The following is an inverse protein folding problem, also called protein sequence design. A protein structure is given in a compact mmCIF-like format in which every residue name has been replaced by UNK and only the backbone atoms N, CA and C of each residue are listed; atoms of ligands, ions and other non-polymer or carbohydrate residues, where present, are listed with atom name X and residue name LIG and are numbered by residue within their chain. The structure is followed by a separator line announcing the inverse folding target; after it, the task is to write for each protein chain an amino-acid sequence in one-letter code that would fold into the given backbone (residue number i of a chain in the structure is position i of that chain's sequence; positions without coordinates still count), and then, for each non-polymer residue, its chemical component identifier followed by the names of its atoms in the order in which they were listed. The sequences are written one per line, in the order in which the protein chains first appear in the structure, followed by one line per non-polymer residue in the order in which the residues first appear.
data_IF_545297617396
#
_entry.id   IF_545297617396
#
_cell.length_a   1.000
_cell.length_b   1.000
_cell.length_c   1.000
_cell.angle_alpha   90.00
_cell.angle_beta   90.00
_cell.angle_gamma   90.00
#
_symmetry.space_group_name_H-M   'P 1'
#
loop_
_entity.id
_entity.type
_entity.pdbx_description
1 polymer ?
#
# COMPACT_ATOMS: atom_id res chain seq x y z
N UNK A 1 -33.52 -10.78 32.59
CA UNK A 1 -32.79 -10.26 31.46
C UNK A 1 -32.21 -8.93 31.43
N UNK A 2 -33.23 -8.09 31.70
CA UNK A 2 -33.18 -6.85 32.02
C UNK A 2 -31.71 -6.18 32.42
N UNK A 3 -31.98 -6.43 34.03
CA UNK A 3 -31.06 -6.14 34.64
C UNK A 3 -29.18 -6.49 33.98
N UNK A 4 -29.23 -7.79 33.53
CA UNK A 4 -27.90 -7.34 32.90
C UNK A 4 -27.22 -7.24 31.38
N UNK A 5 -28.27 -6.36 31.18
CA UNK A 5 -28.20 -5.72 29.90
C UNK A 5 -27.41 -4.51 29.94
N UNK A 6 -28.13 -3.86 31.14
CA UNK A 6 -27.66 -2.43 32.06
C UNK A 6 -26.35 -2.63 32.74
N UNK A 7 -25.87 -3.68 33.02
CA UNK A 7 -24.29 -3.63 33.45
C UNK A 7 -23.71 -3.80 32.62
N UNK A 8 -23.68 -4.70 31.39
CA UNK A 8 -22.93 -4.61 30.14
C UNK A 8 -23.08 -3.32 29.31
N UNK A 9 -23.68 -2.83 29.28
CA UNK A 9 -23.86 -1.20 28.90
C UNK A 9 -22.87 -0.18 29.73
N UNK A 10 -22.65 -0.33 30.96
CA UNK A 10 -22.03 0.31 31.94
C UNK A 10 -20.16 -0.11 31.48
N UNK A 11 -20.26 -1.29 31.61
CA UNK A 11 -18.44 -2.17 31.50
C UNK A 11 -18.26 -1.76 29.96
N UNK A 12 -19.22 -1.52 28.92
CA UNK A 12 -18.62 -0.97 27.52
C UNK A 12 -18.35 0.44 27.42
N UNK A 13 -19.34 1.25 28.16
CA UNK A 13 -18.85 2.40 28.31
C UNK A 13 -18.03 2.69 29.14
N UNK A 14 -17.51 2.00 30.30
CA UNK A 14 -16.30 2.53 30.94
C UNK A 14 -15.55 2.24 30.08
N UNK A 15 -15.28 0.79 29.34
CA UNK A 15 -14.03 0.48 28.37
C UNK A 15 -13.71 1.72 27.09
N UNK A 16 -14.86 1.85 26.70
CA UNK A 16 -14.89 3.10 25.70
C UNK A 16 -14.39 4.28 26.12
N UNK A 17 -14.88 4.74 27.41
CA UNK A 17 -14.29 5.96 27.60
C UNK A 17 -12.63 5.91 28.24
N UNK A 18 -12.47 4.82 28.84
CA UNK A 18 -10.98 4.46 28.45
C UNK A 18 -10.07 4.65 27.54
N UNK A 19 -10.73 3.76 26.89
CA UNK A 19 -9.70 4.10 24.96
C UNK A 19 -9.80 5.26 24.81
N UNK A 20 -11.06 6.09 24.77
CA UNK A 20 -10.86 7.58 24.27
C UNK A 20 -10.04 8.47 25.51
N UNK A 21 -9.22 7.86 26.43
CA UNK A 21 -8.67 9.05 27.25
C UNK A 21 -7.64 9.52 26.45
N UNK A 22 -6.89 8.87 26.26
CA UNK A 22 -5.57 9.68 25.42
C UNK A 22 -6.15 10.62 24.37
N UNK A 23 -7.03 10.82 23.62
CA UNK A 23 -7.56 11.61 23.00
C UNK A 23 -8.88 12.51 23.31
N UNK A 24 -9.19 12.34 24.54
CA UNK A 24 -9.84 13.71 25.81
C UNK A 24 -8.66 14.27 26.13
N UNK A 25 -7.84 13.74 26.71
CA UNK A 25 -6.11 14.40 27.31
C UNK A 25 -5.58 15.30 26.37
N UNK A 26 -5.01 15.01 25.13
CA UNK A 26 -4.80 15.53 23.50
C UNK A 26 -5.88 16.85 23.38
N UNK A 27 -7.39 16.58 23.79
CA UNK A 27 -8.18 17.89 22.98
C UNK A 27 -7.83 18.19 24.40
N UNK A 28 -8.08 18.41 25.68
CA UNK A 28 -7.82 19.04 26.81
C UNK A 28 -6.85 19.92 26.82
N UNK A 29 -5.34 19.55 26.02
CA UNK A 29 -4.49 20.13 26.23
C UNK A 29 -4.14 21.55 25.10
N UNK A 30 -5.19 21.55 24.52
CA UNK A 30 -5.65 22.55 23.32
C UNK A 30 -6.39 23.74 24.58
N UNK A 31 -6.65 23.32 25.79
CA UNK A 31 -7.19 24.83 26.61
C UNK A 31 -5.84 25.37 27.57
N UNK A 32 -4.62 24.70 27.40
CA UNK A 32 -3.72 25.06 28.02
C UNK A 32 -3.15 26.51 27.39
N UNK A 33 -2.25 27.53 27.66
CA UNK A 33 -1.99 28.36 26.71
C UNK A 33 -0.82 28.14 27.37
N UNK A 34 -0.04 27.97 26.24
CA UNK A 34 1.18 27.67 26.09
C UNK A 34 2.00 27.86 24.96
N UNK A 35 2.04 29.23 24.61
CA UNK A 35 1.99 30.25 23.50
C UNK A 35 2.95 30.21 22.90
N UNK A 36 4.34 30.33 23.29
CA UNK A 36 5.67 29.78 23.17
C UNK A 36 6.02 28.55 22.50
N UNK A 37 5.61 27.51 23.05
CA UNK A 37 5.44 26.14 22.63
C UNK A 37 5.02 26.26 21.12
N UNK A 38 3.42 26.64 20.69
CA UNK A 38 2.80 26.62 20.02
C UNK A 38 3.50 27.54 18.70
N UNK A 39 3.85 28.45 18.45
CA UNK A 39 4.95 29.45 18.13
C UNK A 39 5.72 28.95 17.11
N UNK A 40 6.68 28.09 18.28
CA UNK A 40 8.13 27.41 17.73
C UNK A 40 7.21 25.83 17.01
N UNK A 41 6.36 25.41 17.41
CA UNK A 41 5.86 24.39 16.58
C UNK A 41 5.52 24.71 15.28
N UNK A 42 4.88 25.51 15.09
CA UNK A 42 3.73 26.10 14.31
C UNK A 42 4.62 26.46 12.90
N UNK A 43 5.92 27.64 13.63
CA UNK A 43 6.73 27.85 12.14
C UNK A 43 7.77 26.59 11.49
N UNK A 44 8.70 25.77 12.32
CA UNK A 44 9.81 25.14 12.39
C UNK A 44 9.42 23.95 12.42
N UNK A 45 8.57 23.16 13.00
CA UNK A 45 7.98 21.28 12.57
C UNK A 45 6.63 21.52 11.67
N UNK A 46 5.76 22.25 11.81
CA UNK A 46 4.04 21.78 11.25
C UNK A 46 4.29 21.52 9.53
N UNK A 47 5.09 23.03 9.19
CA UNK A 47 5.45 22.92 7.56
C UNK A 47 5.54 22.02 6.96
N UNK A 48 7.13 21.92 7.40
CA UNK A 48 7.97 20.80 7.39
C UNK A 48 7.46 19.24 6.81
N UNK A 49 6.73 19.38 8.01
CA UNK A 49 6.03 17.68 8.38
C UNK A 49 4.66 17.74 7.22
N UNK A 50 4.21 18.81 7.29
CA UNK A 50 2.86 18.94 6.68
C UNK A 50 3.00 18.68 5.05
N UNK A 51 4.20 18.96 4.23
CA UNK A 51 4.89 19.12 3.06
C UNK A 51 5.36 17.44 3.03
N UNK A 52 6.44 17.39 3.72
CA UNK A 52 6.96 16.26 3.67
C UNK A 52 5.60 14.89 3.74
N UNK A 53 4.97 14.87 4.38
CA UNK A 53 3.61 14.02 4.45
C UNK A 53 2.82 14.20 3.04
N UNK A 54 2.37 15.45 2.55
CA UNK A 54 2.25 15.67 1.42
C UNK A 54 2.72 14.84 0.20
N UNK A 55 3.96 15.22 0.30
CA UNK A 55 4.83 14.29 -0.92
C UNK A 55 4.70 12.70 -0.55
N UNK A 56 5.15 12.47 0.50
CA UNK A 56 4.93 11.24 0.46
C UNK A 56 3.05 10.56 0.50
N UNK A 57 2.00 11.00 0.29
CA UNK A 57 0.91 10.62 0.50
C UNK A 57 0.76 10.47 -1.29
N UNK A 58 1.22 11.73 -1.89
CA UNK A 58 1.14 11.99 -3.54
C UNK A 58 1.93 10.80 -4.20
N UNK A 59 2.94 10.98 -4.05
CA UNK A 59 4.09 9.88 -4.64
C UNK A 59 3.90 8.75 -4.16
N UNK A 60 3.90 8.27 -3.11
CA UNK A 60 3.11 7.15 -2.34
C UNK A 60 1.87 6.76 -3.33
N UNK A 61 0.48 7.28 -3.81
CA UNK A 61 -0.44 7.75 -4.07
C UNK A 61 -0.72 6.96 -5.60
N UNK A 62 -0.08 7.71 -6.34
CA UNK A 62 0.15 7.39 -7.81
C UNK A 62 1.26 6.12 -8.02
N UNK A 63 2.53 6.00 -7.05
CA UNK A 63 3.17 4.54 -7.37
C UNK A 63 2.48 3.22 -7.28
N UNK A 64 1.89 3.00 -6.05
CA UNK A 64 0.81 1.90 -5.75
C UNK A 64 -0.41 1.69 -6.76
N UNK A 65 -0.89 2.98 -6.68
CA UNK A 65 -1.76 2.94 -8.31
C UNK A 65 -1.09 2.63 -9.45
N UNK A 66 -0.30 3.19 -9.88
CA UNK A 66 0.34 2.74 -11.05
C UNK A 66 0.52 1.08 -11.19
N UNK A 67 1.61 0.35 -10.13
CA UNK A 67 2.33 -0.88 -10.15
C UNK A 67 1.11 -1.43 -9.76
N UNK A 68 0.73 -1.06 -8.80
CA UNK A 68 -0.82 -2.40 -8.54
C UNK A 68 -1.62 -2.30 -9.63
N UNK A 69 -2.52 -1.59 -10.51
CA UNK A 69 -2.98 -1.50 -11.50
C UNK A 69 -2.38 -2.76 -12.55
N UNK A 70 -1.10 -2.04 -13.42
CA UNK A 70 -0.15 -3.06 -13.87
C UNK A 70 -0.58 -4.25 -14.28
N UNK A 71 -0.04 -4.82 -12.29
CA UNK A 71 0.27 -6.23 -12.39
C UNK A 71 -0.93 -6.90 -12.11
N UNK A 72 -2.01 -6.08 -11.92
CA UNK A 72 -3.28 -6.90 -11.92
C UNK A 72 -3.82 -6.74 -13.04
N UNK A 73 -3.68 -5.82 -14.23
CA UNK A 73 -3.95 -5.99 -15.81
C UNK A 73 -3.14 -7.33 -16.71
N UNK A 74 -2.03 -7.10 -15.88
CA UNK A 74 -1.26 -8.17 -16.56
C UNK A 74 -1.43 -9.85 -16.11
N UNK A 75 -1.60 -9.39 -14.93
CA UNK A 75 -2.21 -11.20 -14.34
C UNK A 75 -3.77 -11.43 -14.21
N UNK A 76 -4.00 -10.73 -15.64
CA UNK A 76 -5.76 -10.91 -15.76
C UNK A 76 -6.38 -11.01 -16.86
N UNK A 77 -5.76 -10.19 -17.47
CA UNK A 77 -5.62 -10.00 -19.15
C UNK A 77 -4.75 -10.71 -20.25
N UNK A 78 -3.51 -10.65 -19.41
CA UNK A 78 -2.44 -11.40 -20.13
C UNK A 78 -2.39 -12.56 -20.06
N UNK A 79 -1.86 -13.53 -21.25
CA UNK A 79 -1.84 -14.93 -20.93
C UNK A 79 -0.05 -15.36 -20.79
N UNK A 80 0.51 -15.65 -20.27
CA UNK A 80 2.01 -15.77 -20.33
C UNK A 80 2.22 -17.12 -19.22
N UNK A 81 3.44 -17.43 -19.41
CA UNK A 81 3.72 -18.95 -18.81
C UNK A 81 4.93 -18.66 -17.67
N UNK A 82 4.24 -18.98 -16.66
CA UNK A 82 4.16 -18.41 -15.13
C UNK A 82 3.54 -17.67 -14.07
N UNK A 83 1.82 -17.05 -14.98
CA UNK A 83 1.21 -16.21 -14.67
C UNK A 83 0.39 -17.10 -13.17
N UNK A 84 0.37 -18.02 -12.84
CA UNK A 84 -0.06 -18.57 -11.62
C UNK A 84 1.23 -18.41 -10.13
N UNK A 85 2.34 -18.46 -10.60
CA UNK A 85 3.50 -18.59 -9.87
C UNK A 85 3.40 -16.91 -9.48
N UNK A 86 3.95 -15.73 -10.45
CA UNK A 86 3.34 -14.69 -10.07
C UNK A 86 2.15 -13.95 -9.24
N UNK A 87 1.03 -14.79 -9.80
CA UNK A 87 0.07 -14.15 -8.78
C UNK A 87 0.20 -14.29 -7.63
N UNK A 88 0.61 -15.50 -7.36
CA UNK A 88 0.82 -16.27 -5.74
C UNK A 88 1.52 -14.86 -4.95
N UNK A 89 2.94 -15.25 -5.75
CA UNK A 89 4.21 -14.29 -5.49
C UNK A 89 3.89 -12.29 -5.12
N UNK A 90 2.93 -11.80 -6.05
CA UNK A 90 2.47 -10.71 -5.65
C UNK A 90 1.98 -10.65 -4.37
N UNK A 91 1.15 -11.77 -3.67
CA UNK A 91 0.51 -11.36 -2.34
C UNK A 91 1.77 -11.62 -1.30
N UNK A 92 3.45 -11.85 -1.47
CA UNK A 92 4.18 -12.65 -0.69
C UNK A 92 4.22 -11.35 0.33
N UNK A 93 4.82 -9.85 0.04
CA UNK A 93 4.94 -8.94 0.91
C UNK A 93 4.29 -8.72 2.08
N UNK A 94 3.13 -8.92 1.96
CA UNK A 94 1.84 -8.94 3.34
C UNK A 94 2.36 -9.84 4.21
N UNK A 95 2.99 -11.36 3.74
CA UNK A 95 3.82 -11.51 4.86
C UNK A 95 4.94 -11.17 5.94
N UNK A 96 5.15 -10.00 5.29
CA UNK A 96 6.57 -9.43 5.91
C UNK A 96 5.97 -8.39 6.67
N UNK A 97 6.42 -7.87 7.86
CA UNK A 97 6.43 -6.64 8.65
C UNK A 97 6.96 -5.65 7.51
N UNK A 98 6.36 -4.48 7.50
CA UNK A 98 6.62 -3.26 7.17
C UNK A 98 7.71 -2.94 7.47
N UNK A 99 7.95 -2.66 8.31
CA UNK A 99 9.36 -2.09 9.10
C UNK A 99 11.01 -2.96 8.74
N UNK A 100 10.37 -4.64 8.39
CA UNK A 100 11.09 -5.61 8.13
C UNK A 100 11.70 -5.24 6.89
N UNK A 101 10.75 -5.13 6.06
CA UNK A 101 11.15 -4.65 4.71
C UNK A 101 11.86 -3.47 4.43
N UNK A 102 11.36 -2.27 4.69
CA UNK A 102 12.46 -1.13 5.17
C UNK A 102 13.63 -1.47 5.25
N UNK A 103 13.89 -2.51 6.42
CA UNK A 103 15.20 -2.84 6.87
C UNK A 103 16.32 -3.25 5.69
N UNK A 104 15.39 -4.30 5.01
CA UNK A 104 16.11 -5.16 4.01
C UNK A 104 16.38 -3.94 2.76
N UNK A 105 15.19 -2.99 2.75
CA UNK A 105 15.80 -1.88 1.67
C UNK A 105 16.99 -1.70 1.54
N UNK A 106 16.79 -0.90 3.09
CA UNK A 106 17.72 -0.14 3.34
C UNK A 106 19.39 -0.65 3.56
N UNK A 107 19.10 -1.97 3.42
CA UNK A 107 20.56 -2.72 3.93
C UNK A 107 21.27 -3.42 2.21
N UNK A 108 19.78 -3.67 1.62
CA UNK A 108 20.36 -3.81 -0.39
C UNK A 108 21.09 -2.68 -0.65
N UNK A 109 20.16 -1.43 -0.53
CA UNK A 109 20.60 0.05 -1.26
C UNK A 109 21.20 0.56 -0.16
N UNK A 110 21.95 0.19 0.80
CA UNK A 110 22.89 1.29 1.34
C UNK A 110 24.23 1.31 0.45
N UNK A 111 24.86 1.79 0.87
CA UNK A 111 26.24 2.08 -0.05
C UNK A 111 27.37 0.87 -0.04
N UNK A 112 27.27 0.52 0.49
CA UNK A 112 28.14 -1.28 0.76
C UNK A 112 27.14 -2.20 0.59
N UNK A 113 25.68 -2.30 0.06
CA UNK A 113 24.40 -3.09 0.24
C UNK A 113 25.01 -3.62 -1.73
N UNK A 114 24.54 -5.06 -1.69
CA UNK A 114 24.23 -5.57 -3.09
C UNK A 114 24.09 -5.06 -4.23
N UNK A 115 23.34 -4.38 -3.83
CA UNK A 115 22.46 -3.80 -5.50
C UNK A 115 23.29 -2.29 -5.79
N UNK A 116 23.87 -1.68 -5.17
CA UNK A 116 24.78 -0.50 -4.88
C UNK A 116 26.33 -1.12 -5.49
N UNK A 117 26.54 -2.25 -4.86
CA UNK A 117 27.59 -2.54 -5.04
C UNK A 117 28.01 -3.59 -6.80
N UNK A 118 26.96 -3.86 -6.48
CA UNK A 118 26.26 -4.73 -8.58
C UNK A 118 26.14 -3.12 -9.48
N UNK A 119 25.71 -2.48 -9.17
CA UNK A 119 25.39 -1.42 -9.82
C UNK A 119 26.57 -0.22 -10.60
N UNK A 120 27.82 -0.17 -9.29
CA UNK A 120 28.85 0.45 -9.31
C UNK A 120 29.94 -0.16 -10.17
N UNK A 121 29.89 -1.74 -9.39
CA UNK A 121 31.36 -3.04 -10.40
C UNK A 121 30.86 -3.53 -11.82
N UNK A 122 29.57 -3.71 -12.53
CA UNK A 122 29.29 -4.44 -13.56
C UNK A 122 28.84 -3.18 -14.51
N UNK A 123 28.02 -2.09 -13.98
CA UNK A 123 27.11 -1.10 -14.77
C UNK A 123 28.27 0.16 -14.77
N UNK A 124 29.21 0.61 -13.82
CA UNK A 124 30.27 1.18 -13.81
C UNK A 124 29.33 2.84 -13.53
N UNK A 125 28.31 2.65 -12.59
CA UNK A 125 27.33 3.71 -12.99
C UNK A 125 27.38 4.23 -11.10
N UNK A 126 27.34 6.20 -10.63
CA UNK A 126 28.22 6.15 -9.15
C UNK A 126 26.66 5.56 -8.06
N UNK A 127 27.09 5.12 -7.00
CA UNK A 127 25.99 4.86 -5.87
C UNK A 127 25.49 5.83 -5.73
N UNK A 128 24.30 6.30 -5.16
CA UNK A 128 23.07 7.05 -4.66
C UNK A 128 23.40 6.89 -3.31
N UNK A 129 22.81 8.04 -2.37
CA UNK A 129 22.53 7.89 -0.95
C UNK A 129 20.89 7.41 -1.44
N UNK A 130 20.77 6.26 -0.35
CA UNK A 130 19.48 5.62 -0.37
C UNK A 130 18.51 6.85 0.71
N UNK A 131 19.28 7.21 1.37
CA UNK A 131 18.94 8.68 2.30
C UNK A 131 18.72 9.31 1.92
N UNK A 132 19.43 9.78 0.76
CA UNK A 132 19.26 11.25 0.42
C UNK A 132 18.09 11.38 -0.55
N UNK A 133 16.88 12.04 0.26
CA UNK A 133 15.96 12.57 -0.80
C UNK A 133 14.31 11.46 -0.49
N UNK A 134 13.09 12.16 -0.50
CA UNK A 134 12.53 11.46 -0.35
C UNK A 134 11.57 10.32 -1.17
N UNK A 135 11.95 10.43 -1.97
CA UNK A 135 11.94 9.24 -3.24
C UNK A 135 12.22 7.82 -2.65
N UNK A 136 12.93 7.68 -2.09
CA UNK A 136 13.00 6.34 -1.54
C UNK A 136 12.13 5.73 -0.79
N UNK A 137 11.75 6.79 0.26
CA UNK A 137 10.52 6.54 0.98
C UNK A 137 9.63 6.29 0.78
N UNK A 138 9.04 6.96 -0.50
CA UNK A 138 8.00 6.49 -1.62
C UNK A 138 8.25 5.31 -1.98
N UNK A 139 9.35 5.08 -2.70
CA UNK A 139 9.37 3.76 -3.60
C UNK A 139 9.02 2.51 -2.63
N UNK A 140 9.72 2.51 -1.13
CA UNK A 140 9.38 1.28 -0.08
C UNK A 140 7.86 1.47 -0.41
N UNK A 141 7.35 2.56 0.19
CA UNK A 141 6.20 2.40 0.71
C UNK A 141 5.14 2.02 -0.69
N UNK A 142 5.80 2.40 -1.48
CA UNK A 142 4.93 1.70 -3.25
C UNK A 142 5.14 0.42 -2.87
N UNK A 143 6.60 -0.13 -2.97
CA UNK A 143 6.69 -1.86 -3.04
C UNK A 143 6.05 -2.35 -1.33
N UNK A 144 5.68 -1.42 -0.62
CA UNK A 144 4.84 -2.34 1.19
C UNK A 144 3.25 -2.65 0.14
N UNK A 145 3.13 -1.58 -0.16
CA UNK A 145 1.48 -1.08 -0.28
C UNK A 145 1.08 -1.66 -1.50
N UNK A 146 1.71 -1.59 -2.59
CA UNK A 146 1.01 -1.96 -4.16
C UNK A 146 0.23 -3.39 -4.19
N UNK A 147 0.23 -3.95 -3.45
CA UNK A 147 -0.57 -5.43 -3.13
C UNK A 147 -1.95 -5.26 -2.48
N UNK A 148 -2.04 -3.97 -1.99
CA UNK A 148 -4.13 -3.62 -1.37
C UNK A 148 -4.45 -3.32 -2.77
N UNK A 149 -4.09 -2.37 -3.65
CA UNK A 149 -4.23 -1.78 -4.42
C UNK A 149 -4.28 -3.18 -5.40
N UNK A 150 -3.84 -3.59 -5.95
CA UNK A 150 -3.64 -4.95 -6.86
C UNK A 150 -4.79 -5.67 -6.90
N UNK A 151 -4.64 -6.25 -5.32
CA UNK A 151 -6.13 -7.27 -5.04
C UNK A 151 -7.29 -6.67 -5.06
N UNK A 152 -7.25 -5.58 -4.84
CA UNK A 152 -8.96 -4.64 -5.72
C UNK A 152 -8.86 -4.63 -6.59
N UNK A 153 -8.11 -4.17 -7.79
CA UNK A 153 -7.83 -3.80 -9.29
C UNK A 153 -8.49 -5.19 -9.81
N UNK A 154 -7.34 -6.11 -9.28
CA UNK A 154 -7.38 -7.46 -9.90
C UNK A 154 -9.12 -7.71 -9.62
N UNK A 155 -9.85 -8.13 -8.44
CA UNK A 155 -10.92 -8.38 -8.63
C UNK A 155 -11.68 -7.80 -9.47
N UNK A 156 -11.54 -6.70 -9.59
CA UNK A 156 -12.53 -5.58 -10.56
C UNK A 156 -12.03 -5.68 -12.27
N UNK A 157 -10.67 -6.31 -12.16
CA UNK A 157 -10.75 -6.38 -13.75
C UNK A 157 -10.79 -7.94 -13.91
N UNK A 158 -10.81 -9.28 -13.12
CA UNK A 158 -11.52 -10.71 -13.68
C UNK A 158 -13.01 -10.69 -13.48
N UNK A 159 -14.09 -9.53 -12.99
CA UNK A 159 -15.54 -9.62 -13.13
C UNK A 159 -15.45 -8.70 -14.81
N UNK A 160 -14.78 -7.87 -14.44
CA UNK A 160 -14.94 -6.98 -16.32
C UNK A 160 -14.53 -7.97 -17.44
N UNK A 161 -13.50 -9.01 -17.59
CA UNK A 161 -13.08 -10.06 -18.30
C UNK A 161 -14.35 -11.01 -18.48
N UNK A 162 -15.02 -11.35 -17.24
CA UNK A 162 -16.39 -12.31 -17.02
C UNK A 162 -17.24 -11.47 -17.50
N UNK A 163 -17.67 -10.16 -17.77
CA UNK A 163 -18.78 -9.75 -18.75
C UNK A 163 -18.46 -9.31 -19.97
N UNK A 164 -17.62 -9.26 -19.98
CA UNK A 164 -17.09 -9.13 -21.49
C UNK A 164 -17.44 -10.08 -22.46
N UNK A 165 -16.71 -11.36 -22.05
CA UNK A 165 -16.90 -12.69 -22.29
C UNK A 165 -18.78 -12.97 -22.81
N UNK A 166 -19.25 -13.22 -21.54
CA UNK A 166 -20.73 -12.59 -21.65
C UNK A 166 -21.58 -12.04 -21.99
N UNK A 167 -20.73 -10.68 -22.80
CA UNK A 167 -21.74 -10.03 -23.84
C UNK A 167 -21.11 -10.39 -24.93
N UNK A 168 -20.00 -10.82 -25.44
CA UNK A 168 -19.68 -11.34 -26.46
C UNK A 168 -20.53 -12.41 -27.11
N UNK A 169 -20.34 -13.59 -25.96
CA UNK A 169 -21.86 -14.76 -26.62
C UNK A 169 -23.28 -14.18 -26.21
N UNK A 170 -23.89 -13.19 -26.38
CA UNK A 170 -25.14 -12.27 -26.63
C UNK A 170 -25.20 -12.13 -28.00
N UNK A 171 -24.24 -11.54 -28.28
CA UNK A 171 -23.75 -10.85 -29.50
C UNK A 171 -23.51 -11.74 -30.93
N UNK A 172 -23.61 -13.24 -30.51
CA UNK A 172 -23.29 -14.39 -31.44
C UNK A 172 -22.09 -15.13 -31.78
N UNK A 173 -21.02 -14.46 -30.36
CA UNK A 173 -20.08 -15.41 -30.56
C UNK A 173 -20.23 -16.88 -30.41
N UNK A 174 -20.01 -17.47 -31.15
CA UNK A 174 -20.05 -19.31 -30.76
C UNK A 174 -19.37 -19.92 -29.48
N UNK A 175 -20.00 -20.11 -28.48
CA UNK A 175 -19.56 -20.67 -27.60
C UNK A 175 -18.71 -21.64 -27.52
N UNK A 176 -18.74 -22.34 -28.50
CA UNK A 176 -17.33 -23.67 -28.80
C UNK A 176 -16.25 -22.71 -29.43
N UNK A 177 -15.73 -22.20 -29.80
CA UNK A 177 -14.64 -20.79 -30.42
C UNK A 177 -14.29 -20.39 -29.00
N UNK A 178 -15.30 -19.59 -28.13
CA UNK A 178 -14.79 -19.24 -27.07
C UNK A 178 -13.80 -20.10 -25.77
N UNK A 179 -14.53 -21.35 -25.79
CA UNK A 179 -13.99 -22.09 -25.08
C UNK A 179 -12.73 -22.51 -25.68
N UNK A 180 -12.63 -23.30 -26.49
CA UNK A 180 -11.80 -23.73 -27.19
C UNK A 180 -10.13 -22.23 -27.19
N UNK A 181 -10.71 -21.39 -27.59
CA UNK A 181 -9.86 -20.58 -27.27
C UNK A 181 -9.26 -20.08 -25.99
N UNK A 182 -10.06 -20.14 -24.67
CA UNK A 182 -9.38 -20.02 -23.66
C UNK A 182 -9.50 -21.08 -22.65
N UNK A 183 -9.61 -22.18 -22.90
CA UNK A 183 -9.72 -24.11 -21.98
C UNK A 183 -8.76 -24.23 -22.29
N UNK A 184 -7.96 -24.66 -23.79
CA UNK A 184 -6.78 -24.86 -23.92
C UNK A 184 -5.66 -23.89 -23.67
N UNK A 185 -5.16 -23.98 -22.55
CA UNK A 185 -3.59 -23.42 -22.30
C UNK A 185 -3.42 -23.05 -21.07
#
# INVERSE_FOLDING_TARGET
MEKNCVKSKIWISILALLVAMPIFVVALSWLLPEHELWTHFSQNLLPGLISSTAILLVGVGIGVTLLGTILAYLVVMVEFPGRKWLEWALFLPFAIPAYVLAFVYLGVFDYSGYAQVWMREVLGLPGFDIRAGSWVIILTFVLVFYPYVYMMTRASFKRQKINMIEAGKLLGASPIKVFFKYHYH
#
